data_IF_219552086672
#
_entry.id   IF_219552086672
#
_cell.length_a   1.000
_cell.length_b   1.000
_cell.length_c   1.000
_cell.angle_alpha   90.00
_cell.angle_beta   90.00
_cell.angle_gamma   90.00
#
_symmetry.space_group_name_H-M   'P 1'
#
loop_
_entity.id
_entity.type
_entity.pdbx_description
1 polymer ?
#
# COMPACT_ATOMS: atom_id res chain seq x y z
N UNK A 1 -2.06 19.76 -16.04
CA UNK A 1 -1.74 19.32 -14.65
C UNK A 1 -0.23 18.39 -14.35
N UNK A 2 0.90 18.22 -15.76
CA UNK A 2 1.71 17.17 -15.79
C UNK A 2 3.44 18.33 -15.44
N UNK A 3 2.96 19.46 -14.92
CA UNK A 3 4.18 19.76 -14.59
C UNK A 3 4.74 20.05 -13.31
N UNK A 4 3.94 20.10 -12.11
CA UNK A 4 4.12 19.66 -11.04
C UNK A 4 4.87 18.66 -10.03
N UNK A 5 4.96 17.61 -11.06
CA UNK A 5 5.36 16.65 -10.47
C UNK A 5 7.22 16.31 -10.49
N UNK A 6 7.81 17.30 -11.66
CA UNK A 6 9.31 17.53 -11.05
C UNK A 6 10.13 18.15 -9.86
N UNK A 7 9.25 19.21 -8.89
CA UNK A 7 9.66 19.16 -8.17
C UNK A 7 9.77 17.66 -6.87
N UNK A 8 9.68 16.63 -7.06
CA UNK A 8 9.40 15.36 -6.40
C UNK A 8 10.96 14.98 -6.78
N UNK A 9 11.89 15.41 -7.38
CA UNK A 9 13.21 15.18 -7.39
C UNK A 9 13.92 15.92 -6.61
N UNK A 10 13.68 16.94 -6.06
CA UNK A 10 14.07 17.85 -5.01
C UNK A 10 13.96 18.24 -3.99
N UNK A 11 12.80 17.78 -3.25
CA UNK A 11 12.65 17.49 -1.93
C UNK A 11 12.19 15.64 -1.80
N UNK A 12 12.80 14.70 -1.40
CA UNK A 12 13.01 14.06 -0.94
C UNK A 12 12.08 13.46 0.18
N UNK A 13 10.86 12.66 -0.06
CA UNK A 13 9.65 12.29 0.78
C UNK A 13 8.33 13.21 0.66
N UNK A 14 8.73 14.05 -0.40
CA UNK A 14 7.65 14.83 -0.72
C UNK A 14 6.37 14.10 -1.22
N UNK A 15 6.86 13.75 -2.37
CA UNK A 15 5.85 12.78 -3.22
C UNK A 15 5.04 12.16 -2.71
N UNK A 16 5.73 11.35 -1.58
CA UNK A 16 5.31 10.19 -0.74
C UNK A 16 4.25 10.90 0.35
N UNK A 17 4.68 11.48 0.96
CA UNK A 17 3.90 12.07 1.71
C UNK A 17 2.39 12.63 1.43
N UNK A 18 2.42 13.60 -0.24
CA UNK A 18 1.73 13.32 -0.58
C UNK A 18 0.13 12.31 -1.43
N UNK A 19 1.08 11.26 -1.38
CA UNK A 19 0.49 10.04 -1.80
C UNK A 19 -0.09 9.65 -0.46
N UNK A 20 -0.47 9.88 0.75
CA UNK A 20 -1.07 9.62 2.59
C UNK A 20 -0.29 8.71 2.84
N UNK A 21 1.39 8.18 2.28
CA UNK A 21 2.28 7.70 2.83
C UNK A 21 2.53 7.81 4.04
N UNK A 22 2.12 7.49 4.97
CA UNK A 22 2.93 8.19 6.69
C UNK A 22 4.58 8.27 6.97
N UNK A 23 4.74 7.22 6.24
CA UNK A 23 6.55 7.28 6.10
C UNK A 23 7.01 7.75 5.23
N UNK A 24 6.04 8.91 3.89
CA UNK A 24 7.05 9.70 3.60
C UNK A 24 6.83 11.32 3.97
N UNK A 25 5.70 11.23 5.01
CA UNK A 25 5.56 12.31 5.95
C UNK A 25 6.96 12.20 7.10
N UNK A 26 7.53 11.56 7.38
CA UNK A 26 8.41 11.63 8.36
C UNK A 26 9.63 11.78 7.43
N UNK A 27 9.91 11.40 6.45
CA UNK A 27 11.48 11.54 5.39
C UNK A 27 11.02 12.81 5.08
N UNK A 28 10.18 13.92 4.92
CA UNK A 28 10.10 15.05 4.50
C UNK A 28 10.14 15.57 5.47
N UNK A 29 10.04 15.56 7.17
CA UNK A 29 10.12 16.29 7.85
C UNK A 29 11.34 15.99 8.55
N UNK A 30 12.06 15.24 8.04
CA UNK A 30 13.35 14.99 8.78
C UNK A 30 14.46 15.92 7.81
N UNK A 31 14.16 15.68 6.64
CA UNK A 31 15.27 16.54 5.26
C UNK A 31 14.66 17.87 6.03
N UNK A 32 13.23 18.61 6.16
CA UNK A 32 13.19 19.99 6.67
C UNK A 32 13.83 20.06 8.01
N UNK A 33 14.33 19.45 8.68
CA UNK A 33 15.04 19.62 10.10
C UNK A 33 16.16 19.41 9.46
N UNK A 34 17.08 18.62 8.85
CA UNK A 34 18.14 18.51 8.60
C UNK A 34 18.90 20.00 8.17
N UNK A 35 17.60 20.60 6.55
CA UNK A 35 18.45 21.70 5.81
C UNK A 35 18.13 22.93 7.22
N UNK A 36 17.34 23.12 7.80
CA UNK A 36 17.01 23.91 8.74
C UNK A 36 18.05 24.43 10.02
N UNK A 37 18.78 22.57 10.74
CA UNK A 37 19.92 22.71 11.19
C UNK A 37 21.18 23.24 10.35
N UNK A 38 21.20 22.86 8.96
CA UNK A 38 22.19 22.85 8.12
C UNK A 38 22.92 24.72 8.30
N UNK A 39 21.16 25.47 7.98
CA UNK A 39 21.30 26.89 8.25
C UNK A 39 21.53 27.59 9.47
N UNK A 40 20.84 26.91 10.29
CA UNK A 40 21.36 27.03 11.74
C UNK A 40 22.74 27.06 11.97
N UNK A 41 23.54 25.74 11.55
CA UNK A 41 25.02 25.99 11.48
C UNK A 41 25.78 26.74 10.77
N UNK A 42 24.60 26.99 9.69
CA UNK A 42 25.75 28.08 8.79
C UNK A 42 26.13 29.80 9.09
N UNK A 43 24.95 29.88 9.82
CA UNK A 43 24.67 30.93 10.23
C UNK A 43 25.22 30.75 12.12
N UNK A 44 25.20 30.66 12.92
CA UNK A 44 25.76 30.06 13.67
C UNK A 44 27.16 30.00 13.88
N UNK A 45 27.92 29.63 12.64
CA UNK A 45 29.34 29.54 12.44
C UNK A 45 29.76 30.84 12.07
N UNK A 46 29.06 31.93 12.11
CA UNK A 46 30.05 33.63 12.39
C UNK A 46 29.94 33.71 13.43
N UNK A 47 29.73 33.07 15.18
CA UNK A 47 30.24 33.06 16.51
C UNK A 47 31.70 32.00 16.49
N UNK A 48 33.37 32.94 15.69
CA UNK A 48 34.05 32.35 16.58
C UNK A 48 34.68 30.76 16.74
N UNK A 49 33.96 29.43 16.76
CA UNK A 49 34.48 28.66 17.51
C UNK A 49 34.26 27.57 16.27
N UNK A 50 34.17 27.56 15.00
CA UNK A 50 34.56 26.17 14.59
C UNK A 50 35.02 26.81 13.41
N UNK A 51 36.75 25.89 13.16
CA UNK A 51 37.52 25.82 11.95
C UNK A 51 36.56 25.76 10.46
N UNK A 52 37.00 26.66 9.48
CA UNK A 52 36.04 26.67 8.15
C UNK A 52 36.87 25.59 7.56
N UNK A 53 35.25 24.29 7.05
CA UNK A 53 35.45 23.08 6.63
C UNK A 53 34.94 21.88 7.60
N UNK A 54 34.51 21.92 9.14
CA UNK A 54 34.30 21.24 9.99
C UNK A 54 32.33 20.99 9.54
N UNK A 55 31.91 22.36 9.55
CA UNK A 55 30.46 22.14 8.57
C UNK A 55 30.14 21.34 7.85
N UNK A 56 31.00 21.81 6.52
CA UNK A 56 30.10 20.52 5.77
C UNK A 56 30.53 19.24 6.09
N UNK A 57 31.44 18.56 6.46
CA UNK A 57 31.92 17.49 7.15
C UNK A 57 30.46 16.91 7.70
N UNK A 58 30.19 17.61 9.20
CA UNK A 58 29.53 16.77 9.57
C UNK A 58 27.87 16.95 9.08
N UNK A 59 27.63 18.15 8.21
CA UNK A 59 26.31 17.93 7.05
C UNK A 59 26.23 16.98 6.16
N UNK A 60 27.44 16.80 5.54
CA UNK A 60 27.89 15.61 4.61
C UNK A 60 27.45 14.09 5.53
N UNK A 61 28.26 14.13 6.50
CA UNK A 61 27.75 13.00 7.38
C UNK A 61 26.63 12.52 7.68
N UNK A 62 25.94 13.64 8.29
CA UNK A 62 24.23 14.00 8.69
C UNK A 62 23.46 13.27 7.39
N UNK A 63 23.44 14.13 6.49
CA UNK A 63 22.87 13.67 4.91
C UNK A 63 23.21 12.05 4.78
N UNK A 64 24.19 11.64 4.86
CA UNK A 64 24.80 10.02 4.35
C UNK A 64 24.17 8.95 5.44
N UNK A 65 24.09 9.29 6.68
CA UNK A 65 23.48 7.97 7.69
C UNK A 65 22.01 8.67 7.22
N UNK A 66 21.69 9.96 7.08
CA UNK A 66 19.65 10.00 6.78
C UNK A 66 19.82 9.32 5.51
N UNK A 67 20.34 9.25 4.48
CA UNK A 67 20.73 8.56 3.28
C UNK A 67 20.61 7.10 3.26
N UNK A 68 21.49 6.69 4.47
CA UNK A 68 22.11 5.31 4.63
C UNK A 68 20.54 4.71 5.41
N UNK A 69 20.12 4.92 6.51
CA UNK A 69 19.19 4.85 6.84
C UNK A 69 17.57 4.53 6.25
N UNK A 70 17.61 5.59 5.41
CA UNK A 70 16.64 5.70 4.39
C UNK A 70 16.48 4.67 3.23
N UNK A 71 17.23 3.97 2.88
CA UNK A 71 17.78 3.19 2.05
C UNK A 71 17.80 1.98 2.45
N UNK A 72 18.33 1.93 4.22
CA UNK A 72 18.57 0.37 4.86
C UNK A 72 17.11 0.62 5.13
N UNK A 73 16.00 1.35 5.49
CA UNK A 73 14.80 1.27 5.90
C UNK A 73 13.63 0.86 4.85
N UNK A 74 14.07 0.77 3.95
CA UNK A 74 12.93 0.63 2.36
C UNK A 74 12.99 -0.74 2.25
N UNK A 75 12.21 -1.92 3.05
CA UNK A 75 11.75 -3.07 2.73
C UNK A 75 11.74 -2.46 0.93
N UNK A 76 12.62 -3.37 0.25
CA UNK A 76 12.39 -3.92 -1.05
C UNK A 76 11.25 -4.51 -0.83
N UNK A 77 9.89 -3.89 -1.77
CA UNK A 77 8.68 -4.11 -2.29
C UNK A 77 9.20 -5.62 -2.91
N UNK A 78 8.55 -6.84 -2.70
CA UNK A 78 8.74 -8.10 -3.47
C UNK A 78 8.66 -7.87 -5.16
N UNK A 79 10.13 -8.57 -5.70
CA UNK A 79 10.07 -7.83 -6.99
C UNK A 79 8.82 -8.05 -8.43
N UNK A 80 8.34 -6.94 -7.92
CA UNK A 80 7.33 -7.04 -9.71
C UNK A 80 7.61 -7.61 -10.34
N UNK A 81 6.68 -9.65 -10.21
CA UNK A 81 6.53 -10.20 -10.94
C UNK A 81 5.44 -9.47 -11.72
N UNK A 82 5.84 -9.45 -12.97
CA UNK A 82 5.61 -8.90 -14.06
C UNK A 82 4.27 -9.77 -14.72
N UNK A 83 4.74 -11.32 -14.04
CA UNK A 83 3.75 -12.44 -14.37
C UNK A 83 2.76 -12.29 -14.09
N UNK A 84 2.50 -11.92 -12.51
CA UNK A 84 1.61 -11.81 -11.41
C UNK A 84 0.69 -11.20 -11.81
N UNK A 85 1.09 -10.08 -12.12
CA UNK A 85 0.32 -8.51 -12.60
C UNK A 85 -0.52 -8.46 -13.87
N UNK A 86 0.18 -9.65 -14.44
CA UNK A 86 -0.70 -9.62 -16.00
C UNK A 86 -1.90 -10.78 -15.45
N UNK A 87 -1.36 -11.96 -14.90
CA UNK A 87 -2.37 -12.58 -14.32
C UNK A 87 -3.93 -11.78 -13.87
N UNK A 88 -3.39 -11.13 -12.85
CA UNK A 88 -4.44 -10.12 -11.93
C UNK A 88 -5.33 -9.13 -12.80
N UNK A 89 -4.53 -8.57 -13.70
CA UNK A 89 -5.31 -7.76 -14.74
C UNK A 89 -6.26 -8.47 -15.91
N UNK A 90 -5.89 -9.85 -16.18
CA UNK A 90 -6.74 -10.78 -17.08
C UNK A 90 -7.77 -11.60 -16.10
N UNK A 91 -7.59 -11.58 -14.88
CA UNK A 91 -8.85 -12.13 -14.25
C UNK A 91 -9.83 -11.22 -13.87
N UNK A 92 -9.13 -9.68 -13.84
CA UNK A 92 -10.38 -8.53 -13.52
C UNK A 92 -11.30 -8.61 -14.83
N UNK A 93 -11.00 -8.73 -16.30
CA UNK A 93 -11.13 -8.33 -17.37
C UNK A 93 -11.97 -9.78 -17.08
N UNK A 94 -11.94 -10.84 -17.28
CA UNK A 94 -12.69 -11.95 -16.84
C UNK A 94 -13.89 -11.98 -16.35
N UNK A 95 -13.58 -11.55 -14.57
CA UNK A 95 -14.99 -11.22 -13.76
C UNK A 95 -15.68 -10.16 -14.03
N UNK A 96 -15.09 -9.09 -14.88
CA UNK A 96 -16.14 -7.77 -15.77
C UNK A 96 -16.78 -8.42 -16.79
N UNK A 97 -16.45 -9.22 -17.65
CA UNK A 97 -17.22 -10.03 -18.19
C UNK A 97 -18.15 -11.23 -17.91
N UNK A 98 -18.30 -11.72 -16.81
CA UNK A 98 -18.47 -12.82 -16.35
C UNK A 98 -18.43 -14.01 -16.23
N UNK A 99 -16.93 -14.04 -16.66
CA UNK A 99 -16.36 -15.75 -16.82
C UNK A 99 -15.74 -16.02 -15.91
N UNK A 100 -16.72 -15.96 -14.63
CA UNK A 100 -16.11 -16.61 -13.23
C UNK A 100 -15.19 -18.02 -13.25
N UNK A 101 -14.58 -19.36 -14.25
CA UNK A 101 -14.07 -19.88 -13.73
C UNK A 101 -13.09 -19.49 -14.31
N UNK A 102 -12.59 -18.54 -15.21
CA UNK A 102 -11.57 -18.29 -15.96
C UNK A 102 -10.77 -17.02 -14.84
N UNK A 103 -11.81 -16.61 -14.29
CA UNK A 103 -11.44 -15.47 -13.33
C UNK A 103 -10.52 -16.13 -11.99
N UNK A 104 -11.30 -16.96 -11.76
CA UNK A 104 -11.43 -18.02 -10.30
C UNK A 104 -9.61 -18.69 -10.46
N UNK A 105 -9.45 -19.60 -11.88
CA UNK A 105 -8.16 -19.90 -12.08
C UNK A 105 -7.08 -19.04 -12.05
N UNK A 106 -7.48 -17.77 -13.02
CA UNK A 106 -6.21 -16.87 -12.95
C UNK A 106 -5.87 -16.35 -11.04
N UNK A 107 -6.67 -16.06 -10.74
CA UNK A 107 -6.39 -15.60 -8.82
C UNK A 107 -5.86 -16.84 -8.37
N UNK A 108 -5.98 -18.14 -9.03
CA UNK A 108 -6.15 -19.28 -8.31
C UNK A 108 -4.30 -19.10 -8.46
N UNK A 109 -3.64 -19.46 -9.30
CA UNK A 109 -2.40 -18.61 -9.78
C UNK A 109 -1.74 -17.94 -9.40
N UNK A 110 -2.17 -16.93 -9.25
CA UNK A 110 -1.51 -15.69 -8.52
C UNK A 110 -1.52 -15.46 -6.90
N UNK A 111 -2.72 -16.37 -6.46
CA UNK A 111 -2.34 -16.59 -5.11
C UNK A 111 -1.38 -17.91 -4.48
N UNK A 112 -1.35 -18.84 -5.61
CA UNK A 112 0.16 -19.91 -5.64
C UNK A 112 1.41 -18.98 -5.36
N UNK A 113 1.61 -18.32 -6.48
CA UNK A 113 2.74 -17.03 -6.05
C UNK A 113 3.19 -16.03 -4.98
N UNK A 114 1.74 -15.45 -5.15
CA UNK A 114 1.69 -14.78 -4.15
C UNK A 114 0.74 -14.72 -2.56
N UNK A 115 0.68 -15.76 -2.25
CA UNK A 115 -0.44 -15.95 -0.70
C UNK A 115 -0.86 -14.73 0.21
N UNK A 116 -0.08 -13.79 -0.05
CA UNK A 116 -0.15 -12.72 0.92
C UNK A 116 -0.75 -11.53 0.40
N UNK A 117 -1.50 -11.59 -1.04
CA UNK A 117 -1.94 -11.13 -1.55
C UNK A 117 -3.54 -10.65 -1.32
N UNK A 118 -3.26 -9.13 -1.07
CA UNK A 118 -4.26 -8.77 -0.48
C UNK A 118 -5.83 -8.70 -1.69
N UNK A 119 -5.32 -8.03 -2.31
CA UNK A 119 -6.16 -7.50 -4.16
C UNK A 119 -6.50 -9.13 -4.56
N UNK A 120 -5.74 -10.30 -4.44
CA UNK A 120 -6.18 -11.29 -5.40
C UNK A 120 -7.30 -12.15 -4.15
N UNK A 121 -7.19 -12.00 -3.36
CA UNK A 121 -7.76 -12.79 -2.50
C UNK A 121 -9.31 -11.86 -1.96
N UNK A 122 -9.27 -10.78 -2.52
CA UNK A 122 -10.51 -9.54 -2.16
C UNK A 122 -11.34 -10.00 -3.36
N UNK A 123 -10.55 -10.03 -4.88
CA UNK A 123 -11.53 -10.39 -6.25
C UNK A 123 -11.38 -11.99 -6.12
N UNK A 124 -11.23 -13.23 -5.44
CA UNK A 124 -11.59 -14.09 -5.51
C UNK A 124 -13.33 -14.66 -4.11
N UNK A 125 -12.87 -13.51 -3.55
CA UNK A 125 -14.22 -13.42 -2.25
C UNK A 125 -15.01 -12.71 -3.29
N UNK A 126 -15.44 -12.16 -4.01
CA UNK A 126 -15.87 -11.18 -4.85
C UNK A 126 -16.46 -12.60 -6.01
N UNK A 127 -15.75 -13.22 -6.15
CA UNK A 127 -15.80 -14.34 -7.14
C UNK A 127 -16.88 -15.50 -6.36
N UNK A 128 -16.39 -15.50 -5.28
CA UNK A 128 -17.27 -16.81 -4.48
C UNK A 128 -18.94 -16.06 -4.27
N UNK A 129 -18.85 -15.14 -3.56
CA UNK A 129 -19.96 -14.65 -3.93
C UNK A 129 -21.15 -14.37 -5.14
N UNK A 130 -20.04 -13.91 -6.56
CA UNK A 130 -20.87 -14.04 -7.49
C UNK A 130 -21.67 -15.54 -7.79
N UNK A 131 -20.95 -16.67 -7.76
CA UNK A 131 -21.16 -17.97 -7.81
C UNK A 131 -21.87 -18.12 -6.88
N UNK A 132 -22.28 -18.24 -5.77
CA UNK A 132 -23.15 -18.13 -4.71
C UNK A 132 -22.64 -19.17 -3.56
N UNK A 133 -21.06 -19.29 -3.72
CA UNK A 133 -20.36 -20.09 -2.40
C UNK A 133 -20.01 -18.76 -1.80
N UNK A 134 -21.06 -18.57 -1.03
CA UNK A 134 -21.29 -17.53 0.10
C UNK A 134 -20.54 -17.94 1.62
N UNK A 135 -20.84 -19.20 1.68
CA UNK A 135 -19.93 -19.77 3.22
C UNK A 135 -18.60 -19.68 2.78
N UNK A 136 -17.66 -19.94 1.64
CA UNK A 136 -16.93 -19.48 1.21
C UNK A 136 -15.73 -18.11 1.49
N UNK A 137 -16.64 -17.31 0.57
CA UNK A 137 -16.71 -15.80 0.24
C UNK A 137 -16.69 -15.31 1.98
N UNK A 138 -17.44 -15.93 2.41
CA UNK A 138 -17.47 -15.19 4.27
C UNK A 138 -16.20 -15.29 4.90
N UNK A 139 -16.09 -17.19 5.01
CA UNK A 139 -14.55 -17.35 5.35
C UNK A 139 -13.45 -16.14 5.17
N UNK A 140 -13.60 -16.37 3.64
CA UNK A 140 -12.03 -15.70 3.00
C UNK A 140 -12.40 -13.98 3.47
N UNK A 141 -12.96 -13.54 3.46
CA UNK A 141 -13.06 -11.65 4.16
C UNK A 141 -12.85 -11.81 5.71
N UNK A 142 -13.36 -12.75 6.54
CA UNK A 142 -13.24 -12.81 7.83
C UNK A 142 -11.66 -13.12 8.15
N UNK A 143 -10.67 -14.05 7.53
CA UNK A 143 -9.05 -13.56 7.64
C UNK A 143 -8.89 -12.91 6.90
N UNK A 144 -9.42 -11.63 5.84
CA UNK A 144 -8.53 -10.85 5.48
C UNK A 144 -8.34 -9.79 6.11
N UNK A 145 -10.14 -9.46 7.47
CA UNK A 145 -9.94 -8.57 8.47
C UNK A 145 -8.89 -8.75 9.39
N UNK A 146 -8.74 -9.75 9.80
CA UNK A 146 -7.67 -10.23 10.87
C UNK A 146 -6.34 -9.67 10.28
N UNK A 147 -5.73 -9.36 9.04
CA UNK A 147 -4.82 -9.49 8.27
C UNK A 147 -3.93 -8.05 8.63
N UNK A 148 -3.13 -7.58 9.07
CA UNK A 148 -2.82 -6.37 9.20
C UNK A 148 -1.98 -5.46 7.53
N UNK A 149 -2.09 -6.20 6.88
CA UNK A 149 -1.94 -5.81 5.33
C UNK A 149 -3.18 -5.06 4.67
N UNK A 150 -4.29 -5.30 5.37
CA UNK A 150 -5.46 -5.33 4.52
C UNK A 150 -6.17 -4.57 5.31
N UNK A 151 -5.62 -3.70 6.02
CA UNK A 151 -6.06 -2.53 6.70
C UNK A 151 -6.62 -1.44 5.95
N UNK A 152 -5.64 -1.27 4.56
CA UNK A 152 -6.24 -0.39 3.39
C UNK A 152 -7.64 -0.66 2.84
N UNK A 153 -8.04 -1.91 2.83
CA UNK A 153 -9.02 -2.55 2.26
C UNK A 153 -9.84 -2.68 2.87
N UNK A 154 -9.82 -1.98 4.45
CA UNK A 154 -11.45 -2.58 5.63
C UNK A 154 -12.89 -2.32 5.09
N UNK A 155 -12.32 -1.02 4.36
CA UNK A 155 -13.92 -0.37 3.89
C UNK A 155 -14.29 -0.98 2.70
N UNK A 156 -13.91 -1.77 1.71
CA UNK A 156 -14.18 -2.58 0.77
C UNK A 156 -14.73 -4.18 1.63
N UNK A 157 -14.26 -4.40 2.67
CA UNK A 157 -14.15 -5.89 3.68
C UNK A 157 -15.34 -5.92 3.99
N UNK A 158 -15.57 -4.75 4.87
CA UNK A 158 -16.65 -4.33 5.45
C UNK A 158 -17.65 -4.28 4.18
N UNK A 159 -18.19 -3.57 3.73
CA UNK A 159 -19.15 -3.50 2.57
C UNK A 159 -19.75 -4.97 1.98
N UNK A 160 -18.76 -5.66 1.56
CA UNK A 160 -18.28 -7.13 0.97
C UNK A 160 -19.23 -8.02 2.20
N UNK A 161 -18.85 -7.97 3.46
CA UNK A 161 -19.56 -8.98 4.58
C UNK A 161 -21.07 -8.49 4.96
N UNK A 162 -21.45 -7.11 4.70
CA UNK A 162 -22.66 -6.31 4.90
C UNK A 162 -23.55 -7.19 4.00
N UNK A 163 -22.81 -6.88 2.62
CA UNK A 163 -23.87 -8.06 1.09
C UNK A 163 -24.35 -9.28 1.80
N UNK A 164 -23.07 -9.89 2.46
CA UNK A 164 -23.57 -11.30 3.12
C UNK A 164 -24.26 -11.61 3.72
N UNK A 165 -24.78 -10.98 4.59
CA UNK A 165 -25.20 -10.66 5.74
C UNK A 165 -26.71 -10.57 5.66
N UNK A 166 -27.18 -9.41 4.44
CA UNK A 166 -28.06 -8.97 4.07
C UNK A 166 -29.15 -10.01 3.45
N UNK A 167 -27.87 -10.62 2.22
CA UNK A 167 -28.49 -11.73 1.72
C UNK A 167 -29.11 -13.19 2.04
N UNK A 168 -28.33 -13.44 3.13
CA UNK A 168 -28.50 -14.60 4.45
C UNK A 168 -29.96 -13.61 4.76
N UNK A 169 -30.19 -12.61 5.85
CA UNK A 169 -31.15 -12.26 6.55
C UNK A 169 -32.55 -12.53 5.12
N UNK A 170 -32.59 -12.16 3.98
CA UNK A 170 -33.51 -12.24 2.65
C UNK A 170 -33.84 -13.80 2.90
N UNK A 171 -33.01 -14.67 2.50
CA UNK A 171 -33.21 -15.82 2.27
C UNK A 171 -33.47 -16.95 3.68
N UNK A 172 -33.02 -16.58 4.99
CA UNK A 172 -33.93 -17.02 6.08
C UNK A 172 -35.08 -16.22 6.20
N UNK A 173 -35.86 -15.48 5.78
CA UNK A 173 -37.09 -14.65 6.08
C UNK A 173 -38.14 -14.92 4.73
N UNK A 174 -37.61 -15.62 3.55
CA UNK A 174 -38.27 -16.55 2.53
C UNK A 174 -38.48 -17.58 3.22
N UNK A 175 -37.34 -18.42 3.41
CA UNK A 175 -37.74 -19.73 4.30
C UNK A 175 -39.03 -19.57 4.90
N UNK A 176 -38.77 -18.73 5.85
CA UNK A 176 -39.92 -18.79 7.17
C UNK A 176 -41.36 -18.10 7.12
N UNK A 177 -41.52 -17.60 5.77
CA UNK A 177 -42.84 -16.97 5.08
C UNK A 177 -42.91 -18.14 4.34
N UNK A 178 -42.62 -19.04 3.54
CA UNK A 178 -43.24 -20.63 2.77
C UNK A 178 -43.53 -21.57 3.75
#
# INVERSE_FOLDING_TARGET
MRQLLDISGFWPGLASAWRGEGRGVGWAIGFGLALDAALVLTFASWSAAVPAGWGWFFAGLCWVLVLGLSVAGRKRGPARDEQVEAWFVEAQRHYLRGHWIEAETLVGRLLARRPDDVEARLLLASIERRTGRRAEARATLRRLRDCPPAAGWRFEIEAEMRQLEEREAEAERGQRAA
#
